data_IF_078533874100
#
_entry.id   IF_078533874100
#
_cell.length_a   1.000
_cell.length_b   1.000
_cell.length_c   1.000
_cell.angle_alpha   90.00
_cell.angle_beta   90.00
_cell.angle_gamma   90.00
#
_symmetry.space_group_name_H-M   'P 1'
#
loop_
_entity.id
_entity.type
_entity.pdbx_description
1 polymer ?
#
# COMPACT_ATOMS: atom_id res chain seq x y z
N UNK A 1 19.21 -4.21 -8.20
CA UNK A 1 18.56 -3.38 -8.53
C UNK A 1 17.23 -3.63 -9.44
N UNK A 2 17.74 -3.73 -10.60
CA UNK A 2 16.55 -3.76 -11.88
C UNK A 2 15.75 -5.53 -11.23
N UNK A 3 15.88 -6.57 -10.73
CA UNK A 3 15.01 -7.27 -10.73
C UNK A 3 14.01 -7.03 -9.35
N UNK A 4 14.91 -5.83 -8.09
CA UNK A 4 13.74 -5.36 -6.92
C UNK A 4 12.96 -4.46 -7.36
N UNK A 5 13.00 -3.63 -8.64
CA UNK A 5 12.36 -2.53 -9.35
C UNK A 5 11.09 -3.18 -10.13
N UNK A 6 11.48 -4.46 -10.49
CA UNK A 6 10.40 -5.13 -11.44
C UNK A 6 9.61 -5.79 -9.96
N UNK A 7 9.86 -6.61 -9.13
CA UNK A 7 9.00 -6.71 -8.23
C UNK A 7 8.22 -6.11 -7.33
N UNK A 8 8.34 -4.60 -7.17
CA UNK A 8 7.87 -4.06 -6.04
C UNK A 8 6.68 -3.21 -7.01
N UNK A 9 7.03 -3.09 -8.23
CA UNK A 9 6.72 -2.20 -9.40
C UNK A 9 5.17 -2.17 -9.31
N UNK A 10 4.92 -3.72 -9.21
CA UNK A 10 3.01 -3.73 -9.13
C UNK A 10 2.57 -3.06 -7.93
N UNK A 11 2.92 -3.16 -6.79
CA UNK A 11 2.78 -2.49 -5.69
C UNK A 11 2.73 -0.29 -5.70
N UNK A 12 3.75 -0.11 -6.22
CA UNK A 12 4.18 0.81 -6.36
C UNK A 12 2.89 1.68 -7.28
N UNK A 13 2.62 0.73 -8.21
CA UNK A 13 1.55 1.43 -9.54
C UNK A 13 0.14 1.72 -8.58
N UNK A 14 -0.21 0.41 -7.71
CA UNK A 14 -1.16 0.12 -7.15
C UNK A 14 -1.13 1.66 -6.09
N UNK A 15 -0.19 1.77 -5.34
CA UNK A 15 0.05 3.11 -4.38
C UNK A 15 -0.22 4.39 -4.94
N UNK A 16 0.39 4.49 -6.10
CA UNK A 16 -0.04 5.33 -6.85
C UNK A 16 -1.29 5.60 -7.51
N UNK A 17 -2.15 4.83 -7.71
CA UNK A 17 -3.78 5.06 -8.05
C UNK A 17 -4.28 5.39 -6.82
N UNK A 18 -4.13 4.60 -5.37
CA UNK A 18 -4.42 5.05 -4.37
C UNK A 18 -4.52 6.33 -3.74
N UNK A 19 -3.03 6.92 -4.34
CA UNK A 19 -2.74 8.50 -3.75
C UNK A 19 -3.49 9.25 -4.91
N UNK A 20 -3.34 9.19 -6.27
CA UNK A 20 -4.38 9.86 -7.15
C UNK A 20 -6.04 10.04 -6.54
N UNK A 21 -6.40 8.89 -5.93
CA UNK A 21 -7.71 8.58 -5.60
C UNK A 21 -8.27 9.60 -4.21
N UNK A 22 -7.08 9.26 -3.34
CA UNK A 22 -7.13 10.75 -2.17
C UNK A 22 -6.85 11.80 -2.50
N UNK A 23 -6.18 12.30 -3.90
CA UNK A 23 -6.15 13.49 -4.01
C UNK A 23 -7.51 14.09 -4.87
N UNK A 24 -7.80 13.10 -5.08
CA UNK A 24 -9.13 13.30 -6.00
C UNK A 24 -10.48 13.59 -5.37
N UNK A 25 -10.31 13.09 -3.88
CA UNK A 25 -11.62 12.71 -2.59
C UNK A 25 -11.42 13.27 -2.35
N UNK A 26 -10.09 13.49 -1.51
CA UNK A 26 -9.95 14.94 -0.54
C UNK A 26 -9.74 15.64 -0.83
N UNK A 27 -9.06 16.59 -2.13
CA UNK A 27 -8.55 17.79 -2.39
C UNK A 27 -9.66 18.19 -3.78
N UNK A 28 -10.00 17.32 -4.70
CA UNK A 28 -10.40 18.02 -5.85
C UNK A 28 -12.03 18.14 -5.84
N UNK A 29 -12.64 16.55 -5.18
CA UNK A 29 -13.89 16.77 -5.66
C UNK A 29 -14.56 17.70 -4.76
N UNK A 30 -14.27 18.07 -3.24
CA UNK A 30 -14.69 18.96 -2.56
C UNK A 30 -14.72 20.54 -2.58
N UNK A 31 -13.56 20.76 -3.51
CA UNK A 31 -13.81 22.21 -3.83
C UNK A 31 -14.58 22.30 -5.43
N UNK A 32 -15.64 21.82 -5.75
CA UNK A 32 -16.30 21.43 -6.87
C UNK A 32 -17.67 20.92 -6.46
N UNK A 33 -17.64 20.17 -5.63
CA UNK A 33 -19.32 19.46 -5.66
C UNK A 33 -18.60 18.34 -3.70
N UNK A 34 -19.35 19.07 -2.80
CA UNK A 34 -18.84 18.16 -1.53
C UNK A 34 -19.76 16.87 -1.44
N UNK A 35 -21.03 16.94 -1.72
CA UNK A 35 -21.96 15.57 -2.03
C UNK A 35 -21.04 14.53 -2.54
N UNK A 36 -21.12 14.99 -4.00
CA UNK A 36 -19.79 14.05 -4.70
C UNK A 36 -18.58 13.12 -4.01
N UNK A 37 -17.79 14.42 -3.29
CA UNK A 37 -16.42 14.30 -2.62
C UNK A 37 -16.95 13.10 -1.26
N UNK A 38 -18.27 12.88 -0.83
CA UNK A 38 -18.78 11.92 0.25
C UNK A 38 -18.89 10.83 -0.52
N UNK A 39 -19.15 10.57 -1.79
CA UNK A 39 -19.91 9.73 -2.34
C UNK A 39 -18.15 8.56 -2.73
N UNK A 40 -17.39 9.61 -3.56
CA UNK A 40 -16.08 9.26 -4.00
C UNK A 40 -15.56 8.61 -2.89
N UNK A 41 -15.15 9.34 -1.73
CA UNK A 41 -14.69 8.64 -0.73
C UNK A 41 -15.11 7.59 0.54
N UNK A 42 -16.44 7.53 0.34
CA UNK A 42 -17.33 6.60 1.05
C UNK A 42 -17.13 5.27 -0.06
N UNK A 43 -17.22 4.84 -1.46
CA UNK A 43 -16.74 4.27 -2.22
C UNK A 43 -15.53 3.79 -2.02
N UNK A 44 -14.50 4.47 -2.26
CA UNK A 44 -13.17 4.18 -2.36
C UNK A 44 -12.42 3.56 -0.60
N UNK A 45 -13.19 4.18 0.21
CA UNK A 45 -12.73 3.68 1.44
C UNK A 45 -13.51 2.35 1.42
N UNK A 46 -14.51 1.69 1.17
CA UNK A 46 -15.05 0.25 1.34
C UNK A 46 -14.11 -0.03 1.03
N UNK A 47 -13.71 -0.12 -0.68
CA UNK A 47 -13.05 -1.01 -1.70
C UNK A 47 -11.88 -0.99 -1.07
N UNK A 48 -10.55 0.32 -0.69
CA UNK A 48 -9.69 -0.10 -0.14
C UNK A 48 -9.27 -0.22 1.69
N UNK A 49 -10.12 -0.43 2.10
CA UNK A 49 -10.30 -1.03 3.26
C UNK A 49 -10.33 -2.31 3.57
N UNK A 50 -11.23 -2.84 2.77
CA UNK A 50 -12.31 -3.91 2.54
C UNK A 50 -11.11 -5.28 1.93
N UNK A 51 -10.54 -5.22 0.73
CA UNK A 51 -10.23 -5.80 -0.35
C UNK A 51 -8.62 -5.10 -0.91
N UNK A 52 -8.46 -3.76 -0.87
CA UNK A 52 -6.94 -3.07 -0.87
C UNK A 52 -5.56 -3.44 0.25
N UNK A 53 -6.42 -3.86 1.43
CA UNK A 53 -5.40 -3.74 2.30
C UNK A 53 -5.01 -4.86 2.40
N UNK A 54 -6.26 -5.89 2.46
CA UNK A 54 -5.90 -7.54 2.53
C UNK A 54 -5.80 -8.52 1.26
N UNK A 55 -6.92 -8.13 0.63
CA UNK A 55 -6.97 -8.76 -0.54
C UNK A 55 -5.23 -8.83 -1.74
N UNK A 56 -5.20 -7.32 -1.80
CA UNK A 56 -4.54 -7.16 -2.58
C UNK A 56 -3.01 -6.84 -2.34
N UNK A 57 -3.50 -6.53 -0.93
CA UNK A 57 -1.73 -6.63 -0.26
C UNK A 57 -0.94 -8.30 -0.05
N UNK A 58 -1.85 -9.42 -0.05
CA UNK A 58 -1.99 -11.00 0.10
C UNK A 58 -1.15 -10.78 -1.57
N UNK A 59 -1.92 -10.42 -2.46
CA UNK A 59 -1.87 -10.99 -3.97
C UNK A 59 -0.59 -10.17 -4.54
N UNK A 60 -0.31 -8.74 -3.89
CA UNK A 60 1.26 -8.29 -4.26
C UNK A 60 2.47 -8.90 -3.55
N UNK A 61 2.30 -9.16 -2.57
CA UNK A 61 2.72 -10.05 -1.73
C UNK A 61 3.32 -11.07 -2.47
N UNK A 62 2.17 -11.86 -2.61
CA UNK A 62 2.71 -13.33 -3.83
C UNK A 62 3.42 -13.08 -5.34
N UNK A 63 2.80 -12.34 -5.83
CA UNK A 63 3.65 -11.47 -6.90
C UNK A 63 4.85 -11.03 -6.84
N UNK A 64 5.27 -9.97 -5.92
CA UNK A 64 6.37 -9.33 -5.48
C UNK A 64 7.24 -10.56 -5.18
N UNK A 65 6.79 -11.20 -4.51
CA UNK A 65 7.89 -12.67 -3.94
C UNK A 65 8.12 -13.91 -5.15
N UNK A 66 7.14 -13.73 -5.86
CA UNK A 66 7.65 -14.52 -6.91
C UNK A 66 8.32 -14.10 -8.37
N UNK A 67 8.49 -12.45 -8.44
CA UNK A 67 9.53 -12.21 -9.21
C UNK A 67 10.69 -11.79 -8.64
N UNK A 68 10.82 -11.33 -7.02
CA UNK A 68 11.94 -11.14 -6.98
C UNK A 68 13.03 -12.57 -6.54
N UNK A 69 12.12 -13.83 -6.76
CA UNK A 69 12.89 -14.74 -6.56
C UNK A 69 13.82 -15.14 -5.30
N UNK A 70 13.71 -14.72 -4.58
CA UNK A 70 14.36 -14.62 -3.13
C UNK A 70 14.31 -15.80 -1.88
N UNK A 71 15.68 -16.65 -1.71
CA UNK A 71 15.20 -17.56 -0.86
C UNK A 71 15.42 -17.33 0.41
N UNK A 72 16.04 -15.94 0.59
CA UNK A 72 16.28 -15.46 1.92
C UNK A 72 15.49 -14.74 2.53
N UNK A 73 14.61 -15.50 3.21
CA UNK A 73 13.26 -14.55 4.69
C UNK A 73 13.58 -13.04 4.81
N UNK A 74 14.75 -12.99 4.90
CA UNK A 74 14.97 -11.07 5.01
C UNK A 74 14.60 -10.37 4.16
N UNK A 75 14.58 -10.89 3.38
CA UNK A 75 14.17 -9.66 1.86
C UNK A 75 12.95 -9.37 1.84
N UNK A 76 12.06 -10.73 2.36
CA UNK A 76 10.77 -10.39 2.13
C UNK A 76 10.05 -9.63 3.62
N UNK A 77 10.68 -9.85 4.90
CA UNK A 77 10.56 -8.86 5.43
C UNK A 77 10.90 -7.43 5.25
N UNK A 78 11.87 -6.92 4.64
CA UNK A 78 12.43 -5.53 4.16
C UNK A 78 11.71 -5.39 3.07
N UNK A 79 11.15 -6.01 1.85
CA UNK A 79 9.32 -5.54 1.36
C UNK A 79 8.42 -5.28 1.57
N UNK A 80 8.19 -6.08 3.03
CA UNK A 80 7.40 -5.70 3.50
C UNK A 80 6.86 -4.53 4.34
N UNK A 81 9.01 -4.41 4.87
CA UNK A 81 8.80 -3.21 5.43
C UNK A 81 8.91 -1.94 4.53
N UNK A 82 9.04 -2.04 3.46
CA UNK A 82 8.53 -0.94 2.32
C UNK A 82 7.70 -0.52 2.22
N UNK A 83 6.96 -1.44 2.07
CA UNK A 83 5.58 -1.45 1.52
C UNK A 83 4.27 -0.51 2.29
N UNK A 84 5.09 -0.94 3.94
CA UNK A 84 4.59 -0.06 5.30
C UNK A 84 5.22 1.27 5.50
N UNK A 85 6.29 1.56 4.94
CA UNK A 85 6.70 2.94 4.81
C UNK A 85 5.95 3.60 3.02
N UNK A 86 6.04 2.81 2.37
CA UNK A 86 4.94 4.17 1.53
C UNK A 86 3.42 4.17 1.71
N UNK A 87 2.62 3.32 2.64
CA UNK A 87 1.45 3.25 3.63
C UNK A 87 1.33 4.87 4.54
N UNK A 88 2.46 4.42 5.01
CA UNK A 88 2.75 5.91 5.76
C UNK A 88 3.05 7.43 4.93
N UNK A 89 3.54 7.36 4.08
CA UNK A 89 3.52 8.19 2.92
C UNK A 89 2.28 8.65 2.25
N UNK A 90 1.56 7.53 1.84
CA UNK A 90 0.03 7.97 1.63
C UNK A 90 -0.62 8.68 2.23
N UNK A 91 -0.40 8.36 3.36
CA UNK A 91 -1.48 8.51 4.79
C UNK A 91 -1.15 10.17 5.20
N UNK A 92 0.14 10.45 5.03
CA UNK A 92 0.68 11.71 5.37
C UNK A 92 0.04 13.10 4.36
N UNK A 93 0.37 11.77 3.07
CA UNK A 93 -0.32 12.73 1.70
C UNK A 93 -1.65 13.39 1.64
N UNK A 94 -2.04 12.20 2.38
CA UNK A 94 -3.91 12.24 2.40
C UNK A 94 -4.12 13.71 3.18
N UNK A 95 -3.75 13.42 4.52
CA UNK A 95 -3.59 14.47 5.79
C UNK A 95 -3.46 15.81 5.29
N UNK A 96 -2.65 16.13 3.76
CA UNK A 96 -2.14 17.42 3.63
C UNK A 96 -3.17 17.35 2.78
N UNK A 97 -3.91 16.59 1.52
CA UNK A 97 -5.16 17.13 0.37
C UNK A 97 -5.81 16.99 1.46
N UNK A 98 -6.49 16.60 2.82
CA UNK A 98 -7.56 16.64 3.25
C UNK A 98 -7.94 18.32 3.53
N UNK A 99 -6.52 18.89 3.98
CA UNK A 99 -6.43 20.54 4.22
C UNK A 99 -6.40 21.50 3.22
N UNK A 100 -6.20 20.92 1.81
CA UNK A 100 -5.97 22.11 0.66
C UNK A 100 -7.15 22.05 0.40
N UNK A 101 -8.64 21.41 0.62
CA UNK A 101 -9.77 21.74 0.14
C UNK A 101 -10.33 23.06 0.87
N UNK A 102 -9.69 23.68 1.71
CA UNK A 102 -9.85 24.78 2.50
C UNK A 102 -8.54 26.00 1.99
N UNK A 103 -9.21 26.31 0.79
CA UNK A 103 -8.46 27.68 0.05
C UNK A 103 -7.55 28.50 0.69
N UNK A 104 -8.02 29.48 2.19
CA UNK A 104 -6.77 29.70 2.75
C UNK A 104 -5.71 29.00 3.52
N UNK A 105 -5.62 27.68 3.45
CA UNK A 105 -5.20 26.70 4.20
C UNK A 105 -3.25 27.15 3.87
N UNK A 106 -2.24 27.38 4.47
CA UNK A 106 -0.82 27.04 3.64
C UNK A 106 -0.41 25.42 4.29
N UNK A 107 0.19 24.73 3.61
CA UNK A 107 0.01 23.23 3.29
C UNK A 107 1.54 23.68 4.37
N UNK A 108 1.41 22.99 5.23
CA UNK A 108 2.53 22.03 6.57
C UNK A 108 3.07 21.17 6.50
N UNK A 109 4.13 21.21 7.74
CA UNK A 109 5.18 19.48 7.55
C UNK A 109 3.46 19.29 9.21
N UNK A 110 2.93 19.69 9.64
CA UNK A 110 1.83 19.11 10.92
C UNK A 110 0.83 18.49 9.83
N UNK A 111 0.34 18.91 8.14
CA UNK A 111 -1.10 18.29 7.73
C UNK A 111 -0.21 16.39 7.82
N UNK A 112 1.13 16.58 7.23
CA UNK A 112 1.45 15.10 6.96
C UNK A 112 1.53 14.65 8.22
N UNK A 113 2.05 15.05 9.43
CA UNK A 113 2.16 14.74 10.75
C UNK A 113 0.62 14.30 11.26
N UNK A 114 -0.28 14.80 10.93
CA UNK A 114 -1.19 14.85 11.27
C UNK A 114 -2.66 13.46 10.32
N UNK A 115 -1.94 13.30 9.33
CA UNK A 115 -2.40 12.28 8.42
C UNK A 115 -1.36 11.01 8.83
N UNK A 116 -0.54 11.34 8.80
CA UNK A 116 0.51 10.08 9.21
C UNK A 116 0.12 9.16 11.19
N UNK A 117 -0.25 10.68 11.39
CA UNK A 117 -0.78 9.99 12.91
C UNK A 117 -1.98 9.07 12.94
N UNK A 118 -3.00 9.73 11.74
CA UNK A 118 -4.55 9.23 11.78
C UNK A 118 -4.30 7.79 12.17
N UNK A 119 -5.41 7.40 12.66
CA UNK A 119 -5.44 5.96 12.76
C UNK A 119 -5.91 4.78 12.08
N UNK A 120 -6.61 5.70 10.44
CA UNK A 120 -6.93 4.91 9.39
C UNK A 120 -5.13 4.50 8.60
N UNK A 121 -4.75 5.48 8.80
CA UNK A 121 -3.58 5.10 7.63
C UNK A 121 -2.26 4.14 8.65
N UNK A 122 -2.65 3.96 10.34
CA UNK A 122 -1.98 2.78 10.58
C UNK A 122 -2.52 1.92 10.30
N UNK A 123 -4.11 1.93 10.95
CA UNK A 123 -4.99 0.46 10.71
C UNK A 123 -4.40 -0.12 9.01
N UNK A 124 -4.33 0.57 8.05
CA UNK A 124 -4.09 0.26 6.45
C UNK A 124 -2.34 0.11 6.72
N UNK A 125 -1.71 0.78 7.57
CA UNK A 125 0.17 -0.16 6.89
C UNK A 125 -0.16 -0.79 7.63
N UNK A 126 -0.59 -1.31 9.19
CA UNK A 126 -0.30 -2.42 9.56
C UNK A 126 -0.99 -3.45 8.80
N UNK A 127 -2.42 -3.57 8.33
CA UNK A 127 -2.41 -4.44 7.57
C UNK A 127 -2.42 -4.72 6.54
N UNK A 128 -1.75 -3.91 5.35
CA UNK A 128 -0.68 -4.02 4.10
C UNK A 128 0.03 -4.89 3.97
N UNK A 129 0.99 -3.93 5.68
CA UNK A 129 2.45 -5.09 6.20
C UNK A 129 1.99 -6.70 6.58
N UNK A 130 1.11 -6.89 7.13
CA UNK A 130 0.70 -8.00 7.17
C UNK A 130 0.39 -8.95 6.27
N UNK A 131 -0.86 -8.35 5.59
CA UNK A 131 -1.28 -9.29 4.06
C UNK A 131 0.07 -9.38 3.79
N UNK A 132 0.83 -8.44 3.03
CA UNK A 132 2.20 -8.53 1.96
C UNK A 132 2.80 -9.54 2.39
N UNK A 133 3.09 -9.31 3.62
CA UNK A 133 4.32 -10.48 4.18
C UNK A 133 3.35 -12.00 4.24
N UNK A 134 2.82 -11.98 4.75
CA UNK A 134 1.65 -13.15 4.64
C UNK A 134 2.36 -14.15 3.10
N UNK A 135 1.45 -12.95 1.90
CA UNK A 135 1.68 -13.18 0.83
C UNK A 135 3.00 -13.64 0.04
N UNK A 136 4.09 -12.86 0.44
CA UNK A 136 5.44 -13.25 0.44
C UNK A 136 5.57 -14.44 1.14
N UNK A 137 5.08 -15.10 2.16
CA UNK A 137 5.82 -16.13 2.94
C UNK A 137 5.29 -17.29 1.99
N UNK A 138 4.06 -17.14 1.80
CA UNK A 138 3.19 -18.33 1.41
C UNK A 138 3.95 -18.51 -0.26
N UNK A 139 4.21 -17.73 -1.18
CA UNK A 139 4.91 -17.84 -2.19
C UNK A 139 6.15 -18.58 -1.87
N UNK A 140 7.23 -18.05 -0.87
CA UNK A 140 8.36 -18.63 -0.56
C UNK A 140 8.42 -19.73 -0.51
N UNK A 141 7.38 -20.53 0.26
CA UNK A 141 7.40 -21.84 0.91
C UNK A 141 7.11 -22.40 -0.71
N UNK A 142 6.27 -22.14 -1.10
CA UNK A 142 5.82 -22.67 -2.51
C UNK A 142 7.49 -23.21 -3.48
N UNK A 143 8.25 -22.09 -3.90
CA UNK A 143 9.56 -21.89 -4.04
C UNK A 143 10.31 -22.54 -3.45
N UNK A 144 10.64 -22.70 -2.24
CA UNK A 144 11.12 -23.86 -1.51
C UNK A 144 10.91 -25.18 -1.75
N UNK A 145 9.34 -25.43 -1.57
CA UNK A 145 9.18 -27.28 -2.00
C UNK A 145 9.59 -27.32 -3.52
N UNK A 146 9.43 -26.59 -4.26
CA UNK A 146 9.35 -27.06 -5.74
C UNK A 146 11.15 -26.78 -6.07
N UNK A 147 11.79 -26.45 -5.04
CA UNK A 147 13.26 -26.94 -5.12
C UNK A 147 13.76 -27.81 -4.64
N UNK A 148 13.27 -28.44 -3.45
CA UNK A 148 13.44 -29.52 -3.10
C UNK A 148 13.09 -30.96 -4.03
N UNK A 149 12.21 -30.53 -4.33
CA UNK A 149 11.81 -32.17 -5.22
C UNK A 149 12.44 -31.76 -6.56
N UNK A 150 12.75 -30.89 -7.19
CA UNK A 150 14.25 -30.29 -8.67
C UNK A 150 15.42 -31.04 -7.76
N UNK A 151 16.06 -30.58 -6.16
CA UNK A 151 16.84 -30.58 -5.93
C UNK A 151 17.01 -33.04 -5.72
N UNK A 152 16.09 -33.19 -5.64
CA UNK A 152 15.80 -34.60 -6.00
C UNK A 152 15.79 -35.01 -3.76
N UNK A 153 15.12 -34.35 -3.19
CA UNK A 153 15.26 -34.00 -1.85
C UNK A 153 13.71 -34.40 -1.62
N UNK A 154 13.75 -35.50 -1.47
CA UNK A 154 12.02 -36.05 -0.37
C UNK A 154 11.82 -35.16 0.48
#
# INVERSE_FOLDING_TARGET
MKKFIYAITPFCIYSFFVLLFYYVADYLAPTHNMELAGYLFALFYLFHALIGVFVLGFIFGKITQKRFASKKLIHSLWLAVFTFVVIFIIGGLDGIFSQMQFRSHQTTIDDFIFGISHPDTHYFAIGTFCSFFLGELHEYFILKKKQKEEDGIK
#
